data_IF_809905621973
#
_entry.id   IF_809905621973
#
_cell.length_a   1.000
_cell.length_b   1.000
_cell.length_c   1.000
_cell.angle_alpha   90.00
_cell.angle_beta   90.00
_cell.angle_gamma   90.00
#
_symmetry.space_group_name_H-M   'P 1'
#
loop_
_entity.id
_entity.type
_entity.pdbx_description
1 polymer ?
#
# COMPACT_ATOMS: atom_id res chain seq x y z
N UNK A 1 21.69 15.34 7.57
CA UNK A 1 23.16 15.55 6.20
C UNK A 1 22.33 16.18 5.30
N UNK A 2 23.12 16.75 4.42
CA UNK A 2 22.35 16.95 2.97
C UNK A 2 22.26 15.69 1.88
N UNK A 3 22.81 14.97 2.06
CA UNK A 3 22.68 13.54 1.48
C UNK A 3 21.61 12.45 1.80
N UNK A 4 21.32 12.65 3.26
CA UNK A 4 20.32 12.22 3.49
C UNK A 4 18.75 12.48 3.16
N UNK A 5 18.98 14.22 3.41
CA UNK A 5 18.18 14.77 3.00
C UNK A 5 17.08 14.98 1.60
N UNK A 6 18.47 14.83 0.59
CA UNK A 6 18.23 14.96 -0.66
C UNK A 6 17.58 13.23 -1.16
N UNK A 7 18.36 12.37 -0.26
CA UNK A 7 17.27 10.71 -0.40
C UNK A 7 16.21 10.88 -0.15
N UNK A 8 15.87 11.33 1.63
CA UNK A 8 14.42 11.48 2.07
C UNK A 8 12.97 11.97 1.04
N UNK A 9 13.97 12.99 0.04
CA UNK A 9 13.18 13.84 -0.85
C UNK A 9 12.90 13.67 -2.54
N UNK A 10 13.36 12.09 -2.77
CA UNK A 10 13.58 11.57 -3.63
C UNK A 10 12.10 11.29 -4.16
N UNK A 11 11.45 11.37 -5.65
CA UNK A 11 10.49 10.37 -6.28
C UNK A 11 10.93 9.58 -7.46
N UNK A 12 10.35 8.67 -8.02
CA UNK A 12 10.95 7.89 -8.98
C UNK A 12 11.54 8.58 -10.43
N UNK A 13 10.91 9.83 -10.61
CA UNK A 13 11.41 10.96 -11.61
C UNK A 13 12.68 11.63 -11.25
N UNK A 14 12.91 11.61 -10.29
CA UNK A 14 14.39 11.88 -9.78
C UNK A 14 15.18 11.32 -9.31
N UNK A 15 15.87 9.70 -9.65
CA UNK A 15 16.35 9.30 -9.80
C UNK A 15 17.80 9.47 -9.92
N UNK A 16 17.64 9.53 -11.60
CA UNK A 16 18.70 10.08 -12.36
C UNK A 16 19.74 11.15 -11.60
N UNK A 17 18.84 12.19 -11.44
CA UNK A 17 19.22 13.29 -10.65
C UNK A 17 20.15 12.99 -9.51
N UNK A 18 19.53 12.03 -8.09
CA UNK A 18 19.58 11.79 -7.50
C UNK A 18 21.16 11.05 -7.35
N UNK A 19 21.34 10.24 -8.67
CA UNK A 19 22.75 9.25 -8.71
C UNK A 19 23.71 10.65 -8.64
N UNK A 20 23.89 11.67 -9.75
CA UNK A 20 24.77 12.76 -9.54
C UNK A 20 24.79 13.46 -8.38
N UNK A 21 23.99 13.49 -7.98
CA UNK A 21 23.88 14.62 -6.56
C UNK A 21 24.68 13.76 -5.49
N UNK A 22 24.34 12.76 -5.17
CA UNK A 22 25.14 11.14 -4.20
C UNK A 22 26.17 11.06 -4.66
N UNK A 23 26.96 11.28 -5.96
CA UNK A 23 28.18 10.70 -6.48
C UNK A 23 28.97 12.17 -6.22
N UNK A 24 28.20 13.42 -6.37
CA UNK A 24 29.26 14.43 -6.26
C UNK A 24 29.28 14.83 -4.18
N UNK A 25 28.49 14.83 -3.64
CA UNK A 25 28.63 14.89 -2.21
C UNK A 25 29.70 13.74 -1.15
N UNK A 26 29.05 12.30 -2.04
CA UNK A 26 30.26 11.40 -1.26
C UNK A 26 31.63 11.86 -1.74
N UNK A 27 32.05 12.39 -2.98
CA UNK A 27 33.40 12.66 -3.74
C UNK A 27 33.71 13.32 -2.75
N UNK A 28 32.80 14.91 -2.11
CA UNK A 28 32.90 15.91 -1.35
C UNK A 28 33.20 15.34 0.59
N UNK A 29 32.99 13.77 0.76
CA UNK A 29 33.29 13.45 2.11
C UNK A 29 31.72 13.82 3.06
N UNK A 30 30.66 13.25 2.36
CA UNK A 30 29.28 14.02 3.06
C UNK A 30 29.57 12.54 4.21
N UNK A 31 29.31 13.45 5.06
CA UNK A 31 29.01 11.81 5.87
C UNK A 31 27.56 11.07 5.99
N UNK A 32 27.90 9.55 6.18
CA UNK A 32 27.12 8.73 6.06
C UNK A 32 26.36 8.42 7.55
N UNK A 33 25.26 8.19 7.84
CA UNK A 33 24.40 8.08 9.03
C UNK A 33 24.19 6.37 9.56
N UNK A 34 23.82 5.64 8.25
CA UNK A 34 23.72 4.45 7.82
C UNK A 34 22.24 4.63 7.50
N UNK A 35 21.36 5.46 7.34
CA UNK A 35 19.80 5.61 7.42
C UNK A 35 19.46 6.20 6.05
N UNK A 36 20.97 6.27 5.08
CA UNK A 36 20.63 6.52 3.67
C UNK A 36 20.69 5.17 3.09
N UNK A 37 20.93 3.99 3.33
CA UNK A 37 20.46 2.36 3.18
C UNK A 37 19.22 2.24 2.83
N UNK A 38 18.21 2.85 4.11
CA UNK A 38 16.97 2.88 4.26
C UNK A 38 16.27 3.62 3.48
N UNK A 39 16.74 4.77 3.07
CA UNK A 39 15.69 5.31 1.91
C UNK A 39 16.44 4.97 0.85
N UNK A 40 17.32 4.47 0.02
CA UNK A 40 17.48 3.93 -1.12
C UNK A 40 16.84 2.62 -1.52
N UNK A 41 17.00 1.80 -0.04
CA UNK A 41 15.44 0.59 -0.15
C UNK A 41 14.42 1.72 -0.73
N UNK A 42 14.04 2.10 0.12
CA UNK A 42 11.99 2.64 0.43
C UNK A 42 12.07 3.47 -1.36
N UNK A 43 13.43 3.95 -1.68
CA UNK A 43 13.05 4.49 -3.07
C UNK A 43 13.14 3.33 -4.15
N UNK A 44 13.54 2.04 -3.95
CA UNK A 44 13.46 1.05 -4.80
C UNK A 44 12.05 0.43 -4.63
N UNK A 45 12.19 0.57 -3.17
CA UNK A 45 10.10 0.36 -3.15
C UNK A 45 9.21 0.66 -3.51
N UNK A 46 9.24 1.81 -3.65
CA UNK A 46 8.65 3.17 -4.51
C UNK A 46 8.44 2.88 -6.31
N UNK A 47 9.44 3.00 -6.48
CA UNK A 47 10.04 2.10 -7.90
C UNK A 47 9.24 1.12 -8.26
N UNK A 48 9.36 -0.20 -7.72
CA UNK A 48 8.96 -1.45 -8.15
C UNK A 48 6.97 -1.34 -7.65
N UNK A 49 6.90 -0.19 -6.21
CA UNK A 49 5.26 0.11 -6.12
C UNK A 49 4.88 0.37 -7.62
N UNK A 50 5.18 1.49 -8.38
CA UNK A 50 4.59 2.39 -9.43
C UNK A 50 4.93 2.01 -10.70
N UNK A 51 5.87 1.01 -10.91
CA UNK A 51 6.32 -0.24 -11.79
C UNK A 51 5.63 -0.30 -13.41
N UNK A 52 4.07 -1.11 -12.54
CA UNK A 52 3.02 -1.38 -13.78
C UNK A 52 2.67 -0.10 -14.55
N UNK A 53 2.63 1.07 -13.79
CA UNK A 53 2.46 2.64 -14.42
C UNK A 53 3.31 3.16 -15.06
N UNK A 54 4.26 3.00 -15.21
CA UNK A 54 5.60 3.37 -15.77
C UNK A 54 5.18 3.13 -17.55
N UNK A 55 5.57 3.72 -18.64
CA UNK A 55 5.89 3.34 -19.70
C UNK A 55 7.24 2.27 -19.66
N UNK A 56 7.89 1.71 -20.85
CA UNK A 56 8.77 0.62 -20.97
C UNK A 56 10.25 1.82 -21.38
N UNK A 57 9.91 2.96 -21.66
CA UNK A 57 10.54 4.11 -22.34
C UNK A 57 11.46 4.35 -20.57
N UNK A 58 9.87 4.69 -19.76
CA UNK A 58 10.78 5.44 -18.44
C UNK A 58 11.36 4.51 -17.90
N UNK A 59 11.39 2.99 -17.46
CA UNK A 59 11.32 1.98 -16.98
C UNK A 59 12.73 1.46 -17.23
N UNK A 60 13.25 1.46 -18.67
CA UNK A 60 14.45 1.76 -19.40
C UNK A 60 15.75 2.77 -18.75
N UNK A 61 15.30 4.07 -18.93
CA UNK A 61 15.64 5.30 -17.78
C UNK A 61 16.16 5.03 -16.70
N UNK A 62 15.23 4.53 -16.23
CA UNK A 62 15.20 4.92 -14.19
C UNK A 62 15.59 3.81 -13.68
N UNK A 63 15.13 2.75 -14.36
CA UNK A 63 15.94 1.12 -13.92
C UNK A 63 17.54 1.38 -13.42
N UNK A 64 18.32 1.59 -14.55
CA UNK A 64 19.76 1.81 -14.69
C UNK A 64 19.81 2.67 -13.35
N UNK A 65 19.69 4.04 -13.24
CA UNK A 65 20.19 4.66 -12.16
C UNK A 65 20.06 4.42 -10.80
N UNK A 66 18.66 3.33 -10.68
CA UNK A 66 18.89 3.30 -9.46
C UNK A 66 19.05 2.10 -9.12
N UNK A 67 19.83 1.12 -9.88
CA UNK A 67 21.11 0.09 -9.95
C UNK A 67 22.33 0.30 -9.91
N UNK A 68 22.62 2.01 -9.84
CA UNK A 68 23.69 2.54 -9.49
C UNK A 68 23.86 3.33 -8.20
N UNK A 69 22.30 3.79 -7.80
CA UNK A 69 22.05 3.62 -6.20
C UNK A 69 22.08 2.81 -5.61
N UNK A 70 21.36 1.97 -5.80
CA UNK A 70 21.88 0.39 -4.51
C UNK A 70 23.30 0.11 -4.28
N UNK A 71 24.17 0.13 -5.94
CA UNK A 71 25.60 -0.51 -5.85
C UNK A 71 26.28 0.78 -4.74
N UNK A 72 26.20 1.93 -5.47
CA UNK A 72 26.79 2.98 -4.04
C UNK A 72 26.46 3.33 -2.91
N UNK A 73 25.28 2.43 -2.36
CA UNK A 73 24.81 2.14 -0.84
C UNK A 73 24.99 1.40 -0.43
N UNK A 74 25.38 -0.24 -1.66
CA UNK A 74 25.62 -1.40 -0.84
C UNK A 74 24.30 -1.97 -0.31
N UNK A 75 23.42 -1.63 -1.38
CA UNK A 75 21.88 -1.75 -0.84
C UNK A 75 21.59 -3.30 -2.13
N UNK A 76 21.07 -4.32 -0.95
CA UNK A 76 20.63 -5.05 -2.18
C UNK A 76 19.49 -4.76 -2.78
N UNK A 77 19.29 -4.79 -4.49
CA UNK A 77 18.15 -4.77 -5.28
C UNK A 77 16.48 -4.92 -4.48
N UNK A 78 15.71 -4.00 -4.52
CA UNK A 78 14.55 -4.21 -4.09
C UNK A 78 13.94 -4.94 -5.37
N UNK A 79 13.03 -6.51 -4.89
CA UNK A 79 12.69 -7.38 -5.56
C UNK A 79 11.23 -6.95 -6.47
N UNK A 80 11.49 -7.46 -7.75
CA UNK A 80 10.32 -6.90 -8.53
C UNK A 80 9.23 -6.92 -8.36
N UNK A 81 8.22 -6.12 -8.19
CA UNK A 81 6.63 -6.48 -7.25
C UNK A 81 6.10 -7.42 -8.64
N UNK A 82 5.45 -8.38 -7.95
CA UNK A 82 4.31 -9.41 -8.63
C UNK A 82 2.95 -8.75 -8.59
N UNK A 83 2.63 -8.40 -9.67
CA UNK A 83 1.10 -8.22 -10.09
C UNK A 83 0.51 -9.29 -9.52
N UNK A 84 -0.83 -9.35 -8.89
CA UNK A 84 -2.26 -10.46 -8.74
C UNK A 84 -2.60 -10.74 -10.11
N UNK A 85 -2.43 -11.99 -10.23
CA UNK A 85 -3.01 -12.30 -12.29
C UNK A 85 -4.74 -12.15 -12.46
N UNK A 86 -5.26 -12.19 -10.96
CA UNK A 86 -7.16 -12.05 -11.36
C UNK A 86 -7.81 -13.55 -10.76
N UNK A 87 -6.84 -14.60 -11.22
CA UNK A 87 -7.30 -15.84 -11.47
C UNK A 87 -6.98 -16.59 -10.52
N UNK A 88 -6.03 -16.65 -10.20
CA UNK A 88 -5.30 -17.59 -9.26
C UNK A 88 -5.72 -17.53 -8.12
N UNK A 89 -5.74 -18.57 -6.82
CA UNK A 89 -5.95 -18.65 -5.52
C UNK A 89 -5.15 -17.82 -5.02
N UNK A 90 -5.40 -16.67 -3.90
CA UNK A 90 -5.16 -15.94 -3.16
C UNK A 90 -4.15 -16.81 -2.41
N UNK A 91 -2.75 -16.70 -1.89
CA UNK A 91 -2.16 -17.56 -1.36
C UNK A 91 -1.54 -16.50 -0.44
N UNK A 92 -1.56 -16.81 1.02
CA UNK A 92 -1.30 -15.74 2.56
C UNK A 92 -0.52 -16.72 3.11
N UNK A 93 1.28 -16.67 3.34
CA UNK A 93 2.27 -17.33 4.10
C UNK A 93 2.53 -17.05 5.24
N UNK A 94 2.20 -15.91 5.60
CA UNK A 94 3.02 -15.06 6.70
C UNK A 94 1.65 -15.20 8.11
N UNK A 95 1.89 -15.46 9.40
CA UNK A 95 1.58 -15.89 10.60
C UNK A 95 0.33 -14.81 11.13
N UNK A 96 1.48 -13.49 11.18
CA UNK A 96 0.23 -12.61 11.89
C UNK A 96 -0.26 -11.72 11.16
N UNK A 97 -1.98 -11.15 11.46
CA UNK A 97 -2.85 -10.48 10.71
C UNK A 97 -2.34 -9.38 9.58
N UNK A 98 -1.09 -8.48 11.12
CA UNK A 98 -0.07 -7.34 10.30
C UNK A 98 0.60 -7.64 8.68
N UNK A 99 1.32 -8.96 9.02
CA UNK A 99 2.38 -9.44 8.01
C UNK A 99 1.37 -10.33 6.94
N UNK A 100 -0.06 -10.60 7.09
CA UNK A 100 -0.71 -10.91 6.01
C UNK A 100 -1.50 -10.20 5.17
N UNK A 101 -1.71 -8.89 6.19
CA UNK A 101 -2.25 -7.02 5.57
C UNK A 101 -1.50 -7.58 4.03
N UNK A 102 0.21 -6.73 4.54
CA UNK A 102 1.13 -6.27 4.43
C UNK A 102 1.10 -7.10 3.23
N UNK A 103 1.25 -8.43 2.88
CA UNK A 103 1.43 -9.39 2.08
C UNK A 103 0.15 -9.40 0.73
N UNK A 104 -1.19 -9.05 1.40
CA UNK A 104 -2.15 -8.89 0.69
C UNK A 104 -2.40 -7.79 -0.17
N UNK A 105 -1.74 -6.40 0.52
CA UNK A 105 -1.61 -5.51 0.02
C UNK A 105 -0.48 -5.53 -1.08
N UNK A 106 0.76 -5.65 -0.98
CA UNK A 106 1.65 -6.02 -2.03
C UNK A 106 1.10 -6.81 -3.16
N UNK A 107 0.62 -7.90 -2.98
CA UNK A 107 -0.62 -8.91 -4.02
C UNK A 107 -1.24 -8.02 -4.81
N UNK A 108 -2.72 -7.31 -3.99
CA UNK A 108 -3.60 -7.53 -4.47
C UNK A 108 -4.59 -5.95 -4.88
N UNK A 109 -3.89 -4.96 -4.20
CA UNK A 109 -3.60 -3.64 -4.71
C UNK A 109 -2.53 -3.06 -5.88
N UNK A 110 -3.68 -2.22 -6.66
CA UNK A 110 -2.93 -1.77 -7.54
C UNK A 110 -2.29 -0.30 -6.99
N UNK A 111 -1.31 -0.08 -7.70
CA UNK A 111 -0.30 1.50 -7.25
C UNK A 111 -1.47 2.83 -7.79
N UNK A 112 -2.92 2.37 -8.20
CA UNK A 112 -3.91 3.27 -9.43
C UNK A 112 -5.10 2.94 -9.39
N UNK A 113 -6.30 2.91 -9.19
CA UNK A 113 -7.51 2.57 -9.40
C UNK A 113 -8.30 1.43 -8.70
N UNK A 114 -9.37 0.87 -9.03
CA UNK A 114 -9.94 -0.12 -8.01
C UNK A 114 -8.55 -1.64 -8.24
N UNK A 115 -9.32 -2.40 -7.17
CA UNK A 115 -8.61 -3.72 -6.93
C UNK A 115 -8.92 -4.53 -8.40
N UNK A 116 -8.07 -5.79 -8.88
CA UNK A 116 -8.84 -6.85 -9.34
C UNK A 116 -10.24 -7.29 -9.20
N UNK A 117 -10.34 -7.98 -8.09
CA UNK A 117 -11.31 -8.40 -7.08
C UNK A 117 -11.88 -7.67 -5.93
N UNK A 118 -12.89 -8.53 -5.30
CA UNK A 118 -13.46 -7.94 -4.11
C UNK A 118 -12.43 -8.65 -2.88
N UNK A 119 -11.49 -8.83 -3.19
CA UNK A 119 -10.94 -9.16 -1.67
C UNK A 119 -9.60 -8.14 -1.87
N UNK A 120 -8.97 -7.72 -3.54
CA UNK A 120 -8.40 -7.09 -3.05
C UNK A 120 -8.42 -5.29 -3.01
N UNK A 121 -10.10 -5.28 -3.45
CA UNK A 121 -10.91 -4.06 -2.89
C UNK A 121 -10.63 -3.87 -1.90
N UNK A 122 -11.32 -4.76 -0.71
CA UNK A 122 -11.51 -4.58 0.57
C UNK A 122 -10.18 -4.41 1.00
N UNK A 123 -9.10 -4.85 0.92
CA UNK A 123 -7.84 -4.37 1.55
C UNK A 123 -7.23 -3.10 0.76
N UNK A 124 -7.47 -3.07 -0.23
CA UNK A 124 -7.34 -1.01 -0.41
C UNK A 124 -7.77 -0.50 0.14
N UNK A 125 -9.63 -0.77 0.42
CA UNK A 125 -10.36 0.21 1.22
C UNK A 125 -9.77 0.89 2.52
N UNK A 126 -9.61 -0.75 3.06
CA UNK A 126 -8.70 -0.53 4.38
C UNK A 126 -7.87 0.29 4.67
N UNK A 127 -6.58 -0.45 4.05
CA UNK A 127 -5.62 0.93 4.03
C UNK A 127 -5.76 2.40 3.83
N UNK A 128 -6.41 2.55 2.43
CA UNK A 128 -6.93 4.14 2.07
C UNK A 128 -7.43 4.66 3.46
N UNK A 129 -8.85 4.15 4.20
CA UNK A 129 -9.20 4.52 5.49
C UNK A 129 -7.96 4.63 7.05
N UNK A 130 -7.17 3.63 6.88
CA UNK A 130 -6.40 3.78 7.72
C UNK A 130 -5.31 5.06 7.47
N UNK A 131 -4.58 4.91 6.58
CA UNK A 131 -4.03 6.35 5.95
C UNK A 131 -4.50 7.73 5.98
N UNK A 132 -6.32 7.86 5.54
CA UNK A 132 -6.71 9.18 5.53
C UNK A 132 -6.69 9.46 6.93
N UNK A 133 -7.81 8.44 7.86
CA UNK A 133 -8.34 8.96 9.24
C UNK A 133 -6.34 9.11 10.29
N UNK A 134 -5.68 7.72 10.06
CA UNK A 134 -4.53 7.84 11.30
C UNK A 134 -3.32 9.00 10.60
N UNK A 135 -3.23 8.64 9.21
CA UNK A 135 -2.19 9.64 9.05
C UNK A 135 -2.57 10.81 8.80
N UNK A 136 -3.20 11.51 7.46
CA UNK A 136 -3.90 12.67 7.74
C UNK A 136 -4.84 13.44 8.50
N UNK A 137 -5.12 12.50 9.36
CA UNK A 137 -6.43 12.99 10.29
C UNK A 137 -7.62 13.57 9.97
N UNK A 138 -8.01 12.76 8.77
CA UNK A 138 -9.11 12.84 8.17
C UNK A 138 -9.55 14.00 6.95
N UNK A 139 -8.29 14.78 6.67
CA UNK A 139 -8.36 16.11 6.01
C UNK A 139 -9.04 16.25 4.45
N UNK A 140 -9.04 15.12 4.05
CA UNK A 140 -9.40 14.82 2.89
C UNK A 140 -10.57 13.87 2.51
N UNK A 141 -11.47 13.76 4.28
CA UNK A 141 -12.39 13.07 3.94
C UNK A 141 -13.70 13.74 3.17
N UNK A 142 -14.32 12.65 2.51
CA UNK A 142 -15.52 13.28 1.78
C UNK A 142 -16.57 12.29 1.20
N UNK A 143 -17.55 12.55 0.11
CA UNK A 143 -18.40 12.02 -0.25
C UNK A 143 -17.99 10.36 -0.30
N UNK A 144 -16.55 10.51 -1.36
CA UNK A 144 -16.29 9.19 -2.06
C UNK A 144 -15.29 8.16 -1.07
N UNK A 145 -14.80 8.88 0.21
CA UNK A 145 -14.84 8.21 1.40
C UNK A 145 -15.52 7.34 1.99
N UNK A 146 -16.49 8.60 2.38
CA UNK A 146 -17.89 7.53 2.98
C UNK A 146 -18.42 6.68 2.21
N UNK A 147 -18.39 6.83 0.82
CA UNK A 147 -18.77 5.82 -0.01
C UNK A 147 -17.99 4.58 -0.24
N UNK A 148 -16.48 4.53 0.48
CA UNK A 148 -15.98 4.01 0.06
C UNK A 148 -15.66 2.99 1.35
N UNK A 149 -16.10 4.05 3.14
CA UNK A 149 -16.11 2.90 3.46
C UNK A 149 -17.25 2.01 3.81
N UNK A 150 -18.51 2.50 3.68
CA UNK A 150 -19.43 1.93 3.26
C UNK A 150 -19.87 0.48 2.72
N UNK A 151 -18.98 0.53 1.01
CA UNK A 151 -19.19 -0.50 0.40
C UNK A 151 -18.42 -1.26 0.87
N UNK A 152 -17.27 -1.33 2.00
CA UNK A 152 -16.49 -2.59 2.51
C UNK A 152 -17.53 -3.19 3.53
N UNK A 153 -19.05 -3.00 3.83
CA UNK A 153 -19.97 -3.81 4.33
C UNK A 153 -20.05 -4.69 3.25
N UNK A 154 -20.73 -4.42 1.76
CA UNK A 154 -20.90 -5.34 1.10
C UNK A 154 -20.02 -6.12 0.61
N UNK A 155 -18.70 -5.85 0.55
CA UNK A 155 -18.22 -6.57 0.35
C UNK A 155 -17.14 -7.66 1.15
N UNK A 156 -17.51 -7.74 2.70
CA UNK A 156 -17.36 -8.56 3.57
C UNK A 156 -18.48 -10.08 3.93
N UNK A 157 -20.08 -9.04 2.83
CA UNK A 157 -21.28 -10.46 2.76
C UNK A 157 -20.89 -11.25 1.91
N UNK A 158 -19.61 -10.85 0.54
CA UNK A 158 -19.72 -11.45 -0.40
C UNK A 158 -18.66 -13.26 -0.31
N UNK A 159 -19.24 -14.29 -1.15
CA UNK A 159 -18.35 -15.26 -0.60
C UNK A 159 -18.37 -16.31 0.32
N UNK A 160 -17.68 -16.64 1.23
CA UNK A 160 -17.78 -16.93 2.49
C UNK A 160 -17.89 -15.90 3.81
N UNK A 161 -19.08 -15.56 4.41
CA UNK A 161 -18.96 -14.48 5.27
C UNK A 161 -18.27 -14.57 6.32
N UNK A 162 -18.10 -14.00 7.28
CA UNK A 162 -17.47 -14.13 8.56
C UNK A 162 -18.35 -14.67 9.62
N UNK A 163 -17.96 -14.54 10.68
CA UNK A 163 -19.07 -15.34 11.27
C UNK A 163 -20.08 -13.87 11.64
N UNK A 164 -21.63 -13.70 12.26
CA UNK A 164 -22.65 -12.96 12.74
C UNK A 164 -21.74 -11.97 13.72
N UNK A 165 -21.31 -12.43 15.05
CA UNK A 165 -20.77 -11.26 15.49
C UNK A 165 -19.62 -10.81 15.11
N UNK A 166 -18.53 -11.34 14.29
CA UNK A 166 -17.43 -10.48 13.48
C UNK A 166 -17.85 -9.81 12.43
N UNK A 167 -19.23 -10.05 11.54
CA UNK A 167 -19.69 -9.16 10.72
C UNK A 167 -20.69 -7.86 11.41
N UNK A 168 -21.12 -8.21 12.73
CA UNK A 168 -21.41 -6.87 13.36
C UNK A 168 -20.44 -5.70 14.18
N UNK A 169 -19.43 -6.43 13.98
CA UNK A 169 -18.36 -5.47 14.68
C UNK A 169 -18.19 -5.11 13.83
N UNK A 170 -17.42 -5.57 12.45
CA UNK A 170 -17.00 -4.60 11.21
C UNK A 170 -18.30 -3.69 10.89
N UNK A 171 -19.58 -3.81 10.98
CA UNK A 171 -20.83 -2.65 10.65
C UNK A 171 -20.57 -2.41 11.64
N UNK A 172 -20.51 -2.03 13.01
CA UNK A 172 -20.45 -0.85 14.01
C UNK A 172 -19.00 0.12 13.90
N UNK A 173 -17.80 -0.90 13.43
CA UNK A 173 -16.67 0.31 13.59
C UNK A 173 -17.07 1.10 11.87
N UNK A 174 -17.36 0.78 11.09
CA UNK A 174 -17.42 1.44 9.92
C UNK A 174 -18.79 2.20 10.13
N UNK A 175 -19.57 1.90 10.32
CA UNK A 175 -21.09 2.90 10.26
C UNK A 175 -20.29 3.89 11.20
N UNK A 176 -18.80 3.96 12.32
CA UNK A 176 -18.31 4.77 13.56
C UNK A 176 -17.63 5.59 12.71
N UNK A 177 -17.24 5.23 11.67
CA UNK A 177 -15.93 5.93 10.54
C UNK A 177 -17.42 7.15 9.59
N UNK A 178 -18.17 6.32 9.02
CA UNK A 178 -19.03 6.82 8.24
C UNK A 178 -20.26 8.41 8.20
N UNK A 179 -19.91 8.30 9.94
CA UNK A 179 -21.10 9.23 10.73
C UNK A 179 -19.99 10.51 11.13
N UNK A 180 -19.09 10.32 11.00
CA UNK A 180 -18.67 11.28 11.44
C UNK A 180 -16.89 11.71 11.02
N UNK A 181 -16.88 10.70 10.21
CA UNK A 181 -14.75 11.20 9.67
C UNK A 181 -13.66 10.84 10.51
N UNK A 182 -14.49 10.60 11.73
CA UNK A 182 -13.94 10.18 12.59
C UNK A 182 -14.14 8.79 13.66
N UNK A 183 -13.25 7.92 13.93
CA UNK A 183 -13.00 6.57 14.24
C UNK A 183 -13.32 6.71 16.02
N UNK A 184 -14.56 6.30 15.99
CA UNK A 184 -15.12 5.89 17.38
C UNK A 184 -14.36 4.52 18.23
N UNK A 185 -13.18 4.88 18.62
CA UNK A 185 -12.15 3.58 19.18
C UNK A 185 -10.50 3.90 18.79
N UNK A 186 -10.84 5.01 17.54
CA UNK A 186 -9.28 4.98 17.51
C UNK A 186 -8.27 4.41 16.27
N UNK A 187 -7.32 4.27 16.83
CA UNK A 187 -6.04 3.25 15.75
C UNK A 187 -6.94 1.50 16.55
N UNK A 188 -7.50 1.30 17.45
CA UNK A 188 -7.48 0.08 17.40
C UNK A 188 -8.76 -0.52 17.07
N UNK A 189 -9.67 0.07 16.49
CA UNK A 189 -11.08 0.26 15.69
C UNK A 189 -10.64 -0.36 14.33
N UNK A 190 -9.90 0.87 13.51
CA UNK A 190 -9.35 0.56 12.30
C UNK A 190 -8.35 -0.88 12.54
N UNK A 191 -7.27 -0.99 13.31
CA UNK A 191 -6.60 -2.04 13.40
C UNK A 191 -7.63 -3.82 13.27
N UNK A 192 -8.72 -3.77 13.73
CA UNK A 192 -9.59 -4.27 14.39
C UNK A 192 -10.20 -4.56 13.24
N UNK A 193 -10.95 -3.84 12.28
CA UNK A 193 -11.41 -3.99 10.69
C UNK A 193 -10.90 -4.58 9.95
N UNK A 194 -9.83 -4.11 10.07
CA UNK A 194 -8.75 -4.70 9.16
C UNK A 194 -8.32 -6.29 9.59
N UNK A 195 -8.01 -6.42 10.33
CA UNK A 195 -7.54 -7.99 11.09
C UNK A 195 -9.00 -8.59 10.34
N UNK A 196 -10.58 -8.19 10.70
CA UNK A 196 -11.49 -8.66 10.16
C UNK A 196 -12.01 -9.21 8.80
N UNK A 197 -10.84 -8.09 7.81
CA UNK A 197 -10.82 -7.99 6.62
C UNK A 197 -9.78 -8.94 5.95
N UNK A 198 -8.39 -9.12 6.49
CA UNK A 198 -7.82 -10.12 6.12
C UNK A 198 -8.26 -11.34 6.91
N UNK A 199 -8.84 -11.73 7.82
CA UNK A 199 -9.56 -13.11 8.12
C UNK A 199 -10.84 -13.43 7.06
N UNK A 200 -11.45 -12.63 6.24
CA UNK A 200 -12.40 -12.94 5.50
C UNK A 200 -11.81 -12.70 4.42
N UNK A 201 -10.82 -12.68 3.65
CA UNK A 201 -9.66 -12.89 2.36
C UNK A 201 -9.40 -13.86 2.80
N UNK A 202 -8.78 -14.78 3.98
CA UNK A 202 -8.42 -15.80 4.43
C UNK A 202 -9.51 -17.00 4.05
N UNK A 203 -10.92 -16.92 4.44
CA UNK A 203 -11.54 -17.84 4.23
C UNK A 203 -12.49 -17.78 2.38
N UNK A 204 -12.20 -16.91 1.59
CA UNK A 204 -12.36 -16.66 0.50
C UNK A 204 -10.86 -16.58 -0.45
N UNK A 205 -10.01 -17.51 -0.70
CA UNK A 205 -9.11 -17.41 -0.88
C UNK A 205 -9.27 -17.83 -3.05
N UNK A 206 -10.51 -18.00 -3.42
CA UNK A 206 -10.56 -18.20 -4.27
C UNK A 206 -11.27 -16.81 -5.25
N UNK A 207 -11.23 -16.23 -6.50
CA UNK A 207 -10.97 -14.87 -6.96
C UNK A 207 -12.58 -14.30 -6.97
N UNK A 208 -12.81 -13.50 -6.06
CA UNK A 208 -14.40 -12.80 -6.21
C UNK A 208 -14.10 -11.72 -7.21
N UNK A 209 -15.44 -11.63 -8.61
CA UNK A 209 -15.11 -10.59 -9.58
C UNK A 209 -15.73 -9.46 -8.75
N UNK A 210 -14.83 -8.48 -8.94
CA UNK A 210 -15.63 -7.08 -8.51
C UNK A 210 -16.53 -6.13 -9.89
N UNK A 211 -17.41 -5.83 -9.08
CA UNK A 211 -17.58 -4.88 -10.08
C UNK A 211 -17.49 -3.35 -10.27
N UNK A 212 -17.69 -2.77 -10.86
CA UNK A 212 -17.40 -1.16 -11.08
C UNK A 212 -17.64 -0.72 -9.90
N UNK A 213 -16.63 0.67 -8.90
CA UNK A 213 -16.74 0.54 -7.85
C UNK A 213 -17.92 2.21 -7.99
N UNK A 214 -18.54 2.57 -7.10
CA UNK A 214 -19.26 3.87 -7.00
C UNK A 214 -18.39 5.02 -6.47
N UNK A 215 -16.84 4.98 -6.30
CA UNK A 215 -15.73 6.06 -6.32
C UNK A 215 -14.89 6.03 -6.47
N UNK A 216 -14.29 7.06 -6.62
CA UNK A 216 -13.03 7.26 -7.96
C UNK A 216 -11.42 7.29 -7.03
N UNK A 217 -11.31 7.20 -5.82
CA UNK A 217 -10.35 7.35 -5.19
C UNK A 217 -9.48 5.80 -4.89
#
# INVERSE_FOLDING_TARGET
>A
TPLLYALSRASNSSIPQLVAVSEYLLAHRARLTGMEKEQVKRIGTDFEWFRDRMSSETVAELEPALMELYEMFGVEPVAKRKMYDGHSDIKVTKSSWQEQFDQLWDLLVPSCGAASTVQGEAVRVCGRLAHELLDNGGINWDDDFQTMAESLTSYLVQGEPLDESERAEAGKIIAGITRAGLIRGGEDALARLTELTVRWVLKNPGPLALKETSYMR
#
